data_IF_920639988278
#
_entry.id   IF_920639988278
#
_cell.length_a   1.000
_cell.length_b   1.000
_cell.length_c   1.000
_cell.angle_alpha   90.00
_cell.angle_beta   90.00
_cell.angle_gamma   90.00
#
_symmetry.space_group_name_H-M   'P 1'
#
loop_
_entity.id
_entity.type
_entity.pdbx_description
1 polymer ?
#
# COMPACT_ATOMS: atom_id res chain seq x y z
N UNK A 1 7.78 13.67 2.56
CA UNK A 1 6.64 13.29 2.07
C UNK A 1 6.96 11.98 1.86
N UNK A 2 6.19 10.92 2.32
CA UNK A 2 6.37 9.10 2.30
C UNK A 2 5.60 9.08 0.96
N UNK A 3 6.40 8.07 -0.13
CA UNK A 3 5.69 7.28 -1.30
C UNK A 3 5.50 6.37 -1.13
N UNK A 4 4.58 5.97 -1.96
CA UNK A 4 3.96 4.51 -1.98
C UNK A 4 3.76 4.24 -3.27
N UNK A 5 3.74 2.77 -3.72
CA UNK A 5 3.53 2.05 -4.94
C UNK A 5 2.49 1.94 -5.35
N UNK A 6 2.28 2.44 -6.39
CA UNK A 6 0.04 2.88 -6.58
C UNK A 6 0.57 1.08 -7.61
N UNK A 7 -0.44 -0.35 -7.09
CA UNK A 7 -0.29 -1.81 -7.27
C UNK A 7 1.38 -1.85 -8.26
N UNK A 8 2.18 -1.66 -7.22
CA UNK A 8 3.30 -1.65 -7.38
C UNK A 8 4.17 -0.83 -8.45
N UNK A 9 4.91 -0.93 -9.11
CA UNK A 9 5.80 -0.15 -10.03
C UNK A 9 5.22 0.03 -11.07
N UNK A 10 3.52 0.45 -11.18
CA UNK A 10 2.76 0.04 -12.33
C UNK A 10 2.59 0.95 -13.58
N UNK A 11 3.51 2.05 -13.79
CA UNK A 11 4.16 2.64 -15.06
C UNK A 11 5.14 1.94 -15.94
N UNK A 12 5.58 0.83 -15.06
CA UNK A 12 6.83 0.44 -15.53
C UNK A 12 6.37 -1.48 -15.98
N UNK A 13 5.93 -1.49 -15.07
CA UNK A 13 5.66 -3.02 -15.23
C UNK A 13 3.98 -3.28 -14.43
N UNK A 14 3.28 -4.13 -15.55
CA UNK A 14 1.85 -4.54 -15.38
C UNK A 14 1.11 -4.53 -13.82
N UNK A 15 0.41 -3.63 -13.55
CA UNK A 15 -0.27 -3.35 -12.34
C UNK A 15 -0.56 -4.62 -11.36
N UNK A 16 -1.02 -4.61 -10.24
CA UNK A 16 -1.35 -5.81 -9.42
C UNK A 16 -0.31 -7.07 -9.52
N UNK A 17 0.68 -7.21 -10.03
CA UNK A 17 1.53 -8.37 -10.28
C UNK A 17 2.80 -8.79 -9.18
N UNK A 18 3.12 -10.13 -9.47
CA UNK A 18 3.85 -10.66 -8.46
C UNK A 18 5.08 -9.31 -9.11
N UNK A 19 5.50 -9.37 -10.35
CA UNK A 19 6.58 -8.58 -11.16
C UNK A 19 7.00 -6.86 -10.26
N UNK A 20 5.33 -6.49 -10.48
CA UNK A 20 5.65 -5.27 -10.03
C UNK A 20 5.46 -4.44 -8.94
N UNK A 21 5.73 -5.83 -7.62
CA UNK A 21 5.40 -5.89 -6.51
C UNK A 21 6.85 -6.38 -6.18
N UNK A 22 7.64 -6.96 -6.30
CA UNK A 22 8.82 -7.06 -6.57
C UNK A 22 9.50 -6.05 -6.59
N UNK A 23 9.40 -5.17 -7.72
CA UNK A 23 10.33 -4.18 -8.41
C UNK A 23 10.52 -2.80 -7.81
N UNK A 24 8.70 -2.62 -7.04
CA UNK A 24 8.66 -1.90 -5.58
C UNK A 24 9.28 -2.18 -4.62
N UNK A 25 9.63 -3.69 -3.75
CA UNK A 25 9.95 -3.68 -2.77
C UNK A 25 11.31 -3.67 -2.99
N UNK A 26 12.34 -3.81 -4.20
CA UNK A 26 13.48 -3.53 -4.56
C UNK A 26 14.00 -1.59 -4.48
N UNK A 27 13.16 -1.04 -4.30
CA UNK A 27 13.27 0.39 -3.96
C UNK A 27 13.64 1.04 -2.65
N UNK A 28 14.82 1.65 -2.37
CA UNK A 28 15.08 2.38 -0.85
C UNK A 28 14.23 3.33 -0.84
N UNK A 29 13.83 3.44 0.41
CA UNK A 29 12.95 4.83 1.02
C UNK A 29 11.43 4.69 0.35
N UNK A 30 11.23 3.51 0.13
CA UNK A 30 9.86 3.25 -0.50
C UNK A 30 8.99 3.45 1.14
N UNK A 31 7.95 4.38 1.25
CA UNK A 31 7.18 4.04 2.54
C UNK A 31 6.43 2.39 2.67
N UNK A 32 5.69 2.22 1.34
CA UNK A 32 4.55 0.85 0.92
C UNK A 32 4.16 0.52 -0.38
N UNK A 33 3.87 -0.61 -0.60
CA UNK A 33 3.32 -0.48 -1.86
C UNK A 33 1.51 -0.74 -1.21
N UNK A 34 0.69 -0.17 -2.14
CA UNK A 34 -0.91 -0.25 -2.49
C UNK A 34 -0.71 -1.09 -3.58
N UNK A 35 -2.28 -2.06 -3.40
CA UNK A 35 -2.50 -2.69 -3.90
C UNK A 35 -4.29 -2.78 -3.56
N UNK A 36 -5.03 -3.62 -5.02
CA UNK A 36 -6.06 -3.89 -4.65
C UNK A 36 -7.14 -4.94 -4.57
N UNK A 37 -8.00 -5.68 -3.51
CA UNK A 37 -8.39 -7.10 -3.93
C UNK A 37 -9.71 -7.46 -4.19
N UNK A 38 -10.08 -8.44 -4.22
CA UNK A 38 -11.23 -8.93 -4.36
C UNK A 38 -11.76 -10.27 -4.37
N UNK A 39 -12.84 -10.71 -4.39
CA UNK A 39 -12.76 -12.30 -4.28
C UNK A 39 -13.43 -13.06 -5.49
N UNK A 40 -12.69 -14.23 -5.04
CA UNK A 40 -13.56 -15.04 -6.21
C UNK A 40 -14.79 -15.92 -6.14
N UNK A 41 -15.26 -16.35 -7.03
CA UNK A 41 -16.34 -17.05 -7.20
C UNK A 41 -15.80 -18.70 -5.94
N UNK A 42 -15.12 -19.05 -5.41
CA UNK A 42 -14.77 -19.82 -4.50
C UNK A 42 -14.35 -19.15 -3.28
N UNK A 43 -14.37 -17.86 -3.18
CA UNK A 43 -14.45 -16.80 -1.98
C UNK A 43 -12.85 -17.33 -2.17
N UNK A 44 -11.72 -17.22 -2.78
CA UNK A 44 -10.40 -16.87 -2.22
C UNK A 44 -10.26 -15.28 -3.01
N UNK A 45 -9.27 -14.77 -1.95
CA UNK A 45 -8.95 -13.25 -2.48
C UNK A 45 -7.65 -13.21 -3.20
N UNK A 46 -7.80 -12.33 -4.25
CA UNK A 46 -6.89 -12.15 -5.40
C UNK A 46 -7.00 -10.87 -5.74
N UNK A 47 -5.56 -10.43 -6.50
CA UNK A 47 -5.07 -9.04 -6.41
C UNK A 47 -5.40 -8.20 -7.74
N UNK A 48 -6.39 -7.49 -7.97
CA UNK A 48 -7.28 -6.84 -9.21
C UNK A 48 -7.60 -5.67 -9.19
N UNK A 49 -7.50 -4.59 -9.54
CA UNK A 49 -8.25 -3.48 -9.28
C UNK A 49 -9.92 -3.35 -10.26
N UNK A 50 -10.11 -3.89 -11.04
CA UNK A 50 -11.55 -3.67 -11.98
C UNK A 50 -11.95 -4.83 -11.40
N UNK A 51 -13.38 -4.91 -11.58
CA UNK A 51 -14.45 -6.05 -11.15
C UNK A 51 -14.21 -7.06 -12.24
N UNK A 52 -13.67 -6.41 -13.66
CA UNK A 52 -13.65 -7.54 -14.60
C UNK A 52 -12.48 -7.34 -14.76
N UNK A 53 -11.96 -8.50 -15.51
CA UNK A 53 -11.13 -9.17 -16.18
C UNK A 53 -10.14 -8.61 -17.00
N UNK A 54 -11.28 -7.96 -17.78
CA UNK A 54 -10.85 -7.74 -19.22
C UNK A 54 -10.02 -6.67 -20.01
N UNK A 55 -9.52 -6.00 -18.90
CA UNK A 55 -8.59 -4.89 -19.13
C UNK A 55 -7.08 -5.00 -19.07
N UNK A 56 -6.61 -6.35 -17.81
CA UNK A 56 -5.31 -6.57 -17.96
C UNK A 56 -5.21 -7.65 -18.04
N UNK A 57 -5.97 -8.84 -18.44
CA UNK A 57 -5.98 -10.15 -18.79
C UNK A 57 -6.49 -10.37 -20.50
N UNK A 58 -5.80 -11.86 -20.93
CA UNK A 58 -6.64 -12.54 -22.38
C UNK A 58 -8.16 -12.81 -22.03
N UNK A 59 -8.96 -12.65 -20.71
CA UNK A 59 -10.00 -13.07 -20.31
C UNK A 59 -11.09 -12.18 -20.21
N UNK A 60 -12.40 -12.53 -20.38
CA UNK A 60 -13.46 -11.40 -20.41
C UNK A 60 -14.22 -11.77 -19.40
N UNK A 61 -15.15 -10.77 -18.51
CA UNK A 61 -16.01 -11.47 -17.31
C UNK A 61 -15.76 -10.51 -16.17
N UNK A 62 -16.75 -10.99 -14.91
CA UNK A 62 -16.68 -10.43 -13.43
C UNK A 62 -15.24 -11.42 -12.74
N UNK A 63 -14.63 -10.95 -12.05
CA UNK A 63 -13.47 -11.55 -11.48
C UNK A 63 -14.80 -12.65 -10.23
N UNK A 64 -15.48 -12.65 -9.23
CA UNK A 64 -16.23 -13.00 -9.04
C UNK A 64 -17.27 -14.24 -9.28
N UNK A 65 -17.45 -14.22 -10.74
CA UNK A 65 -18.10 -15.41 -11.61
C UNK A 65 -16.62 -16.64 -11.78
N UNK A 66 -15.06 -16.21 -11.81
CA UNK A 66 -14.60 -17.41 -11.74
C UNK A 66 -13.69 -17.49 -10.53
N UNK A 67 -13.86 -19.11 -10.22
CA UNK A 67 -13.13 -19.80 -9.95
C UNK A 67 -11.81 -18.86 -9.20
N UNK A 68 -10.72 -19.06 -8.11
CA UNK A 68 -9.19 -19.47 -8.28
C UNK A 68 -8.26 -20.04 -9.54
N UNK A 69 -8.78 -21.45 -9.78
CA UNK A 69 -8.48 -22.11 -10.66
C UNK A 69 -8.14 -21.54 -12.56
N UNK A 70 -10.01 -20.92 -12.71
CA UNK A 70 -9.93 -20.42 -13.82
C UNK A 70 -9.25 -19.21 -14.25
N UNK A 71 -8.80 -18.26 -13.07
CA UNK A 71 -8.46 -17.11 -12.88
C UNK A 71 -6.81 -17.29 -13.27
N UNK A 72 -6.45 -18.15 -12.61
CA UNK A 72 -5.26 -19.09 -12.79
C UNK A 72 -4.50 -19.15 -14.14
N UNK A 73 -5.61 -19.08 -15.12
CA UNK A 73 -5.52 -19.40 -16.54
C UNK A 73 -4.76 -18.51 -17.20
N UNK A 74 -5.75 -17.62 -16.77
CA UNK A 74 -5.49 -16.10 -17.77
C UNK A 74 -4.13 -15.13 -17.82
N UNK A 75 -3.88 -14.94 -18.70
CA UNK A 75 -2.35 -14.36 -18.43
C UNK A 75 -2.96 -12.78 -18.76
N UNK A 76 -1.86 -12.01 -18.00
CA UNK A 76 -1.56 -10.74 -18.28
C UNK A 76 0.09 -10.51 -18.84
N UNK A 77 -0.16 -9.68 -20.06
CA UNK A 77 0.91 -9.00 -21.04
C UNK A 77 1.83 -8.31 -20.42
N UNK A 78 3.12 -9.09 -20.15
CA UNK A 78 3.80 -8.05 -19.39
C UNK A 78 5.30 -7.47 -20.71
N UNK A 79 5.20 -7.49 -21.91
CA UNK A 79 6.17 -7.45 -23.07
C UNK A 79 6.80 -8.19 -22.94
N UNK A 80 8.53 -7.26 -22.57
CA UNK A 80 9.68 -8.42 -22.57
C UNK A 80 10.10 -9.00 -21.47
N UNK A 81 8.94 -9.15 -20.58
CA UNK A 81 9.07 -9.95 -19.08
C UNK A 81 8.12 -10.83 -19.19
N UNK A 82 8.28 -12.16 -18.61
CA UNK A 82 7.24 -13.70 -18.55
C UNK A 82 5.95 -13.08 -18.45
N UNK A 83 5.33 -13.85 -18.47
CA UNK A 83 3.54 -13.40 -18.70
C UNK A 83 3.56 -13.84 -17.18
N UNK A 84 2.64 -12.86 -16.70
CA UNK A 84 2.14 -12.46 -15.59
C UNK A 84 0.73 -13.18 -14.98
N UNK A 85 0.42 -13.57 -14.01
CA UNK A 85 -0.98 -14.34 -13.80
C UNK A 85 -1.76 -13.28 -12.69
N UNK A 86 -2.87 -13.31 -12.05
CA UNK A 86 -3.58 -12.13 -11.28
C UNK A 86 -3.12 -13.32 -9.67
N UNK A 87 -2.57 -12.45 -9.14
CA UNK A 87 -2.05 -13.06 -8.21
C UNK A 87 -2.98 -13.65 -6.85
N UNK A 88 -2.72 -14.12 -5.79
CA UNK A 88 -3.56 -14.19 -4.76
C UNK A 88 -2.95 -13.45 -3.56
N UNK A 89 -3.69 -13.11 -2.02
CA UNK A 89 -3.20 -12.38 -1.62
C UNK A 89 -1.61 -12.87 -0.94
N UNK A 90 -2.12 -13.91 -0.81
CA UNK A 90 -1.00 -15.44 -0.18
C UNK A 90 0.09 -15.14 -1.03
N UNK A 91 0.27 -15.28 -2.13
CA UNK A 91 1.15 -15.01 -3.01
C UNK A 91 2.09 -13.77 -2.79
N UNK A 92 1.54 -12.74 -2.76
CA UNK A 92 1.92 -11.65 -2.40
C UNK A 92 2.46 -11.49 -0.87
N UNK A 93 1.59 -11.86 0.43
CA UNK A 93 2.45 -12.32 1.63
C UNK A 93 3.74 -12.73 1.30
N UNK A 94 3.93 -13.78 0.54
CA UNK A 94 4.76 -15.02 0.61
C UNK A 94 6.47 -14.05 -0.06
N UNK A 95 5.57 -12.82 -1.12
CA UNK A 95 6.79 -12.50 -2.35
C UNK A 95 7.48 -11.63 -1.08
N UNK A 96 6.58 -10.95 -0.06
CA UNK A 96 6.72 -9.82 0.27
C UNK A 96 7.06 -9.97 1.92
N UNK A 97 6.75 -11.11 2.69
CA UNK A 97 6.90 -11.54 4.18
C UNK A 97 8.03 -10.91 4.99
N UNK A 98 9.47 -11.37 4.87
CA UNK A 98 10.86 -10.59 5.37
C UNK A 98 10.42 -9.37 5.43
N UNK A 99 10.22 -8.27 3.75
CA UNK A 99 10.36 -6.87 4.14
C UNK A 99 8.61 -6.69 5.58
N UNK A 100 7.44 -7.12 5.10
CA UNK A 100 6.49 -6.55 5.84
C UNK A 100 6.71 -6.77 7.45
N UNK A 101 7.01 -7.76 7.73
CA UNK A 101 8.16 -8.36 9.25
C UNK A 101 8.80 -7.04 9.63
N UNK A 102 9.84 -6.86 9.09
CA UNK A 102 10.73 -5.84 9.39
C UNK A 102 9.72 -3.99 9.46
N UNK A 103 8.62 -4.09 8.90
CA UNK A 103 8.08 -2.77 8.77
C UNK A 103 7.10 -3.04 10.11
N UNK A 104 6.51 -3.99 10.65
CA UNK A 104 5.34 -4.59 11.57
C UNK A 104 6.61 -4.12 12.70
N UNK A 105 7.49 -4.62 12.79
CA UNK A 105 8.38 -4.39 13.86
C UNK A 105 9.17 -2.69 14.30
N UNK A 106 9.05 -2.47 13.32
CA UNK A 106 9.52 -0.79 13.14
C UNK A 106 8.17 -0.04 13.83
N UNK A 107 7.35 0.20 13.43
CA UNK A 107 6.10 0.80 14.08
C UNK A 107 5.46 0.33 15.71
N UNK A 108 6.08 -1.15 15.63
CA UNK A 108 5.61 -1.60 17.63
C UNK A 108 6.78 -0.81 18.38
N UNK A 109 8.44 -0.62 17.49
CA UNK A 109 9.16 0.24 18.45
C UNK A 109 9.27 1.69 18.39
N UNK A 110 8.49 2.28 18.11
CA UNK A 110 8.24 3.82 18.11
C UNK A 110 7.42 4.53 19.70
N UNK A 111 6.96 3.36 19.97
CA UNK A 111 5.29 3.32 21.73
C UNK A 111 6.44 2.85 22.55
N UNK A 112 7.68 2.72 22.76
CA UNK A 112 8.13 2.42 23.91
C UNK A 112 9.91 3.36 24.00
N UNK A 113 9.95 4.15 24.40
CA UNK A 113 11.25 4.89 24.81
C UNK A 113 11.39 6.36 25.24
N UNK A 114 10.59 7.14 26.25
CA UNK A 114 11.09 8.26 26.45
C UNK A 114 11.88 8.30 28.11
N UNK A 115 12.96 7.59 28.57
CA UNK A 115 13.62 7.64 29.26
C UNK A 115 14.93 8.26 29.50
N UNK A 116 14.95 9.32 29.85
CA UNK A 116 16.09 10.36 29.71
C UNK A 116 17.26 9.42 31.24
N UNK A 117 18.75 8.79 30.60
CA UNK A 117 19.69 8.57 31.08
C UNK A 117 20.94 9.48 30.74
N UNK A 118 21.53 10.70 31.13
CA UNK A 118 22.18 10.83 31.52
C UNK A 118 23.38 10.71 32.01
N UNK A 119 24.75 9.84 31.17
CA UNK A 119 25.89 9.19 31.81
C UNK A 119 27.12 10.15 30.89
N UNK A 120 28.06 10.67 31.60
CA UNK A 120 28.96 11.50 31.07
C UNK A 120 30.03 10.14 31.70
N UNK A 121 30.96 9.83 30.80
CA UNK A 121 32.57 9.02 30.94
C UNK A 121 33.46 9.09 29.74
N UNK A 122 34.33 10.01 29.36
CA UNK A 122 35.86 9.51 29.01
C UNK A 122 36.40 9.02 29.45
N UNK A 123 37.24 7.98 28.44
CA UNK A 123 38.52 8.05 27.72
C UNK A 123 39.04 7.38 26.54
N UNK A 124 40.21 7.54 25.87
CA UNK A 124 41.06 7.15 24.77
C UNK A 124 41.27 6.10 24.75
N UNK A 125 41.18 5.60 23.44
CA UNK A 125 42.30 4.57 22.91
C UNK A 125 41.98 4.26 21.89
N UNK A 126 43.38 4.63 21.27
CA UNK A 126 43.80 3.90 19.36
C UNK A 126 43.65 2.80 19.40
N UNK A 127 43.15 2.24 18.49
CA UNK A 127 44.17 1.24 17.72
C UNK A 127 43.10 0.99 16.25
N UNK A 128 44.35 0.74 15.27
CA UNK A 128 44.33 0.22 13.85
C UNK A 128 43.79 -0.93 13.27
N UNK A 129 42.50 -1.34 13.19
CA UNK A 129 42.57 -2.75 12.51
C UNK A 129 41.53 -2.45 11.44
N UNK A 130 41.64 -2.11 10.05
CA UNK A 130 40.78 -1.98 8.71
C UNK A 130 40.40 -3.69 8.77
N UNK A 131 39.37 -3.87 8.95
CA UNK A 131 38.37 -5.07 7.92
C UNK A 131 36.90 -4.12 7.91
N UNK A 132 36.95 -3.97 6.45
CA UNK A 132 35.77 -3.15 6.08
C UNK A 132 34.76 -4.80 5.05
N UNK A 133 34.17 -5.50 6.43
CA UNK A 133 33.19 -6.33 5.55
C UNK A 133 31.60 -5.37 6.24
N UNK A 134 31.26 -4.81 5.10
CA UNK A 134 30.21 -4.22 5.29
C UNK A 134 28.87 -5.17 5.76
N UNK A 135 28.23 -5.35 6.58
CA UNK A 135 27.14 -6.28 6.94
C UNK A 135 26.14 -5.63 6.56
N UNK A 136 25.60 -6.29 5.46
CA UNK A 136 24.20 -5.60 4.43
C UNK A 136 23.19 -5.30 5.74
N UNK A 137 22.97 -3.99 5.00
CA UNK A 137 22.19 -3.09 6.00
C UNK A 137 20.69 -3.41 5.97
N UNK A 138 20.76 -3.76 7.37
CA UNK A 138 19.11 -4.07 7.39
C UNK A 138 18.17 -3.32 6.60
N UNK A 139 17.47 -4.14 6.02
CA UNK A 139 16.30 -3.44 5.00
C UNK A 139 15.89 -3.07 5.78
N UNK A 140 14.89 -1.79 4.89
CA UNK A 140 14.28 -0.99 5.61
C UNK A 140 12.59 -1.52 5.51
N UNK A 141 12.04 -1.77 6.71
CA UNK A 141 10.72 -2.08 6.51
C UNK A 141 9.56 -1.50 5.61
N UNK A 142 9.20 -2.41 4.67
CA UNK A 142 7.49 -1.77 4.11
C UNK A 142 6.32 -2.11 4.62
N UNK A 143 5.34 -1.11 4.20
CA UNK A 143 4.20 -1.60 4.44
C UNK A 143 3.26 -1.52 3.40
N UNK A 144 2.29 -2.84 3.40
CA UNK A 144 0.92 -2.38 2.32
C UNK A 144 0.01 -1.98 2.76
N UNK A 145 -0.79 -1.07 1.93
CA UNK A 145 -2.01 -0.49 1.71
C UNK A 145 -3.28 -1.27 0.28
N UNK A 146 -3.55 -2.01 1.22
CA UNK A 146 -4.46 -3.08 1.05
C UNK A 146 -6.10 -2.25 0.85
N UNK A 147 -6.14 -1.82 -0.51
CA UNK A 147 -7.40 -1.55 -1.05
C UNK A 147 -8.67 -2.14 -1.09
N UNK A 148 -9.85 -2.70 -0.45
CA UNK A 148 -11.14 -3.35 -0.74
C UNK A 148 -11.91 -3.16 -1.86
N UNK A 149 -11.81 -3.69 -2.88
CA UNK A 149 -12.70 -2.96 -4.24
C UNK A 149 -14.10 -3.71 -3.68
N UNK A 150 -15.04 -3.29 -2.44
CA UNK A 150 -16.39 -3.33 -1.99
C UNK A 150 -17.08 -2.28 -1.71
N UNK A 151 -16.75 -1.08 -3.15
CA UNK A 151 -17.89 -0.02 -2.96
C UNK A 151 -18.90 -0.58 -4.19
N UNK A 152 -18.44 -1.25 -5.38
CA UNK A 152 -18.98 -1.34 -6.20
C UNK A 152 -19.88 -2.72 -6.25
N UNK A 153 -19.17 -3.68 -5.73
CA UNK A 153 -19.83 -5.20 -5.80
C UNK A 153 -19.59 -5.39 -4.41
N UNK A 154 -20.18 -5.74 -3.42
CA UNK A 154 -20.14 -6.61 -1.58
C UNK A 154 -20.00 -7.81 -1.64
N UNK A 155 -18.51 -7.88 -1.02
CA UNK A 155 -18.25 -9.08 -0.87
C UNK A 155 -18.11 -9.95 0.59
N UNK A 156 -19.30 -10.92 0.75
CA UNK A 156 -19.72 -11.31 2.04
C UNK A 156 -18.54 -11.86 2.69
N UNK A 157 -17.76 -11.41 3.88
CA UNK A 157 -16.93 -12.29 4.73
C UNK A 157 -15.24 -11.25 4.05
N UNK A 158 -15.71 -10.68 2.97
CA UNK A 158 -14.25 -9.81 2.95
C UNK A 158 -13.55 -9.63 3.53
N UNK A 159 -13.86 -8.80 4.60
CA UNK A 159 -13.61 -7.98 6.04
C UNK A 159 -12.69 -8.92 6.94
N UNK A 160 -13.50 -9.97 6.87
CA UNK A 160 -12.49 -11.10 8.08
C UNK A 160 -11.84 -11.77 7.80
N UNK A 161 -11.89 -12.36 6.14
CA UNK A 161 -10.84 -13.05 5.63
C UNK A 161 -9.80 -12.61 5.12
N UNK A 162 -9.48 -11.22 5.52
CA UNK A 162 -8.20 -10.19 4.89
C UNK A 162 -7.72 -9.83 5.93
N UNK A 163 -8.44 -9.65 7.59
CA UNK A 163 -7.56 -9.33 8.72
C UNK A 163 -7.33 -10.74 9.00
N UNK A 164 -7.99 -11.81 9.06
CA UNK A 164 -7.59 -13.41 9.60
C UNK A 164 -6.06 -13.65 9.08
N UNK A 165 -6.02 -13.39 7.82
CA UNK A 165 -4.84 -13.51 6.65
C UNK A 165 -3.73 -12.59 7.29
N UNK A 166 -3.86 -11.35 8.23
CA UNK A 166 -3.24 -10.14 8.28
C UNK A 166 -2.37 -11.17 9.73
N UNK A 167 -3.34 -10.95 10.61
CA UNK A 167 -3.34 -11.49 12.12
C UNK A 167 -2.17 -12.84 12.38
N UNK A 168 -2.55 -13.98 11.43
CA UNK A 168 -1.92 -15.09 10.96
C UNK A 168 -0.57 -15.29 11.17
N UNK A 169 -0.14 -14.18 10.12
CA UNK A 169 1.15 -13.70 9.75
C UNK A 169 1.85 -12.82 11.00
N UNK A 170 1.14 -12.42 11.67
CA UNK A 170 1.80 -10.96 12.64
C UNK A 170 1.98 -10.04 12.13
N UNK A 171 1.29 -9.51 10.82
CA UNK A 171 1.51 -8.27 10.04
C UNK A 171 0.38 -7.52 10.29
N UNK A 172 0.11 -6.75 11.19
CA UNK A 172 -1.03 -6.02 11.74
C UNK A 172 -0.24 -4.44 11.71
N UNK A 173 0.88 -4.37 12.03
CA UNK A 173 1.73 -3.22 11.91
C UNK A 173 1.88 -2.56 10.64
N UNK A 174 2.07 -3.73 9.30
CA UNK A 174 2.53 -3.45 8.30
C UNK A 174 1.62 -3.15 7.56
N UNK A 175 0.41 -3.11 7.99
CA UNK A 175 -1.32 -3.22 6.94
C UNK A 175 -1.79 -2.24 7.45
N UNK A 176 -2.33 -1.29 6.28
CA UNK A 176 -3.35 -0.35 6.17
C UNK A 176 -4.42 -0.90 5.54
N UNK A 177 -5.72 -0.42 5.50
CA UNK A 177 -6.98 -1.23 5.04
C UNK A 177 -7.62 0.04 4.26
N UNK A 178 -8.14 0.26 2.91
CA UNK A 178 -8.55 1.08 2.09
C UNK A 178 -9.74 0.64 1.69
N UNK A 179 -10.83 1.85 1.63
CA UNK A 179 -11.81 1.61 0.80
C UNK A 179 -12.74 2.49 0.51
N UNK A 180 -13.14 3.19 -0.65
CA UNK A 180 -14.42 4.19 -0.89
C UNK A 180 -15.54 3.79 0.30
N UNK A 181 -15.61 2.64 0.54
CA UNK A 181 -16.99 2.00 0.92
C UNK A 181 -16.76 2.37 3.15
N UNK A 182 -17.30 3.06 3.59
CA UNK A 182 -17.05 3.84 4.81
C UNK A 182 -17.31 2.56 5.77
N UNK A 183 -19.10 2.28 5.61
CA UNK A 183 -19.44 1.00 6.20
C UNK A 183 -18.28 -0.33 6.22
N UNK A 184 -17.52 -1.13 5.20
CA UNK A 184 -16.44 -2.10 4.94
C UNK A 184 -15.23 -1.15 6.60
N UNK A 185 -14.91 0.50 6.53
CA UNK A 185 -14.07 0.67 7.58
C UNK A 185 -14.76 0.32 8.68
N UNK A 186 -16.01 0.81 8.92
CA UNK A 186 -16.68 0.82 10.30
C UNK A 186 -16.71 -0.65 10.74
N UNK A 187 -16.82 -2.08 9.49
CA UNK A 187 -16.39 -3.18 9.65
C UNK A 187 -15.43 -3.43 10.00
N UNK A 188 -14.06 -3.07 9.93
CA UNK A 188 -13.07 -3.58 9.63
C UNK A 188 -12.93 -3.31 11.44
N UNK A 189 -13.08 -1.21 11.82
CA UNK A 189 -12.55 -1.38 12.93
C UNK A 189 -13.20 -1.61 14.35
N UNK A 190 -14.60 -2.38 13.89
CA UNK A 190 -15.41 -3.33 15.23
C UNK A 190 -14.63 -4.80 15.04
N UNK A 191 -13.94 -5.26 14.03
CA UNK A 191 -13.33 -6.63 14.29
C UNK A 191 -11.72 -6.50 14.67
N UNK A 192 -11.19 -5.54 14.03
CA UNK A 192 -9.99 -5.05 14.62
C UNK A 192 -9.36 -3.58 15.31
N UNK A 193 -9.84 -3.11 15.45
CA UNK A 193 -10.00 -1.93 16.63
C UNK A 193 -8.34 -0.73 16.63
N UNK A 194 -7.29 -1.54 16.45
CA UNK A 194 -6.07 -1.40 16.27
C UNK A 194 -5.56 -0.73 15.08
N UNK A 195 -6.39 -1.54 13.91
CA UNK A 195 -6.13 -1.53 12.23
C UNK A 195 -5.94 -0.09 11.96
N UNK A 196 -4.66 0.33 11.06
CA UNK A 196 -4.71 1.29 10.47
C UNK A 196 -5.72 1.30 9.09
N UNK A 197 -7.01 2.55 9.52
CA UNK A 197 -7.79 2.83 7.92
C UNK A 197 -8.09 4.30 7.31
N UNK A 198 -7.99 3.34 6.13
CA UNK A 198 -7.48 4.95 4.85
C UNK A 198 -9.44 4.82 4.13
N UNK A 199 -9.69 6.44 4.69
CA UNK A 199 -10.85 6.29 3.68
C UNK A 199 -10.59 7.23 2.55
N UNK A 200 -10.99 6.24 1.47
CA UNK A 200 -11.11 6.72 -0.03
C UNK A 200 -12.11 7.95 -0.74
N UNK A 201 -11.74 8.88 -1.04
CA UNK A 201 -12.54 9.55 -2.22
C UNK A 201 -12.08 10.60 -2.85
N UNK A 202 -12.70 10.81 -3.96
CA UNK A 202 -12.50 11.89 -5.07
C UNK A 202 -11.73 13.03 -4.05
N UNK A 203 -13.29 13.92 -3.00
CA UNK A 203 -12.38 15.07 -2.95
C UNK A 203 -12.08 14.82 -1.09
N UNK A 204 -10.51 15.80 -0.85
CA UNK A 204 -10.41 15.59 0.31
C UNK A 204 -11.71 16.06 1.67
N UNK A 205 -12.51 16.34 1.25
CA UNK A 205 -13.63 17.15 2.17
C UNK A 205 -14.54 16.06 2.14
N UNK A 206 -14.67 15.15 1.05
CA UNK A 206 -15.85 14.04 1.55
C UNK A 206 -14.58 13.05 2.02
N UNK A 207 -13.86 12.57 1.79
CA UNK A 207 -12.78 11.69 2.80
C UNK A 207 -13.46 12.55 4.53
N UNK A 208 -13.07 13.80 4.75
CA UNK A 208 -13.14 14.35 6.46
C UNK A 208 -14.83 14.08 6.98
N UNK A 209 -15.62 14.33 5.37
CA UNK A 209 -17.03 14.21 5.77
C UNK A 209 -17.37 12.67 6.42
N UNK A 210 -16.61 11.86 5.77
CA UNK A 210 -16.97 10.29 6.12
C UNK A 210 -16.13 10.02 7.56
N UNK A 211 -14.68 10.50 7.61
CA UNK A 211 -13.95 10.36 8.65
C UNK A 211 -15.06 10.97 9.83
N UNK A 212 -15.67 12.29 10.32
CA UNK A 212 -16.24 12.64 10.66
C UNK A 212 -17.17 11.89 11.39
N UNK A 213 -18.22 11.58 10.49
CA UNK A 213 -19.09 10.32 10.30
C UNK A 213 -18.97 9.44 11.04
N UNK A 214 -18.22 9.06 11.30
CA UNK A 214 -17.59 7.77 12.45
C UNK A 214 -16.99 6.56 11.90
N UNK A 215 -16.67 6.66 10.38
CA UNK A 215 -16.48 5.57 9.72
C UNK A 215 -15.02 4.56 10.19
N UNK A 216 -14.28 4.88 11.50
CA UNK A 216 -13.00 4.52 11.88
C UNK A 216 -12.40 4.79 11.80
N UNK A 217 -12.09 5.56 10.48
CA UNK A 217 -11.05 5.93 9.34
C UNK A 217 -9.92 6.25 10.33
N UNK A 218 -8.46 6.44 10.19
CA UNK A 218 -7.23 7.24 10.65
C UNK A 218 -6.58 7.88 10.21
N UNK A 219 -6.93 7.61 8.64
CA UNK A 219 -6.02 8.35 7.30
C UNK A 219 -6.98 9.02 6.37
N UNK A 220 -6.96 9.72 5.62
CA UNK A 220 -7.72 10.46 4.87
C UNK A 220 -6.70 9.97 2.92
N UNK A 221 -7.55 9.55 2.27
CA UNK A 221 -6.91 9.25 0.80
C UNK A 221 -7.78 9.87 0.06
N UNK A 222 -7.18 10.97 -0.19
CA UNK A 222 -8.04 11.83 -1.78
C UNK A 222 -7.51 11.77 -2.83
N UNK A 223 -8.10 12.43 -4.06
CA UNK A 223 -7.86 12.15 -5.05
C UNK A 223 -6.47 13.91 -5.27
N UNK A 224 -5.35 13.37 -5.45
CA UNK A 224 -4.27 14.19 -5.09
C UNK A 224 -4.40 15.75 -5.92
N UNK A 225 -5.88 15.72 -6.70
CA UNK A 225 -6.40 16.89 -7.55
C UNK A 225 -7.02 17.82 -6.96
N UNK A 226 -7.69 17.05 -5.95
CA UNK A 226 -9.40 17.38 -5.44
C UNK A 226 -9.03 17.68 -3.78
N UNK A 227 -7.68 18.36 -3.18
CA UNK A 227 -7.37 19.04 -2.27
C UNK A 227 -8.06 20.33 -2.17
N UNK A 228 -9.38 20.25 -1.28
CA UNK A 228 -10.49 21.60 -1.24
C UNK A 228 -10.43 22.06 0.08
N UNK A 229 -9.84 21.82 0.76
CA UNK A 229 -9.68 21.81 2.38
C UNK A 229 -8.27 22.51 2.07
N UNK A 230 -8.14 23.87 2.83
CA UNK A 230 -7.16 24.42 3.35
C UNK A 230 -6.54 23.53 4.22
N UNK A 231 -4.97 23.42 3.95
CA UNK A 231 -3.86 22.74 4.50
C UNK A 231 -4.21 22.53 6.42
N UNK A 232 -4.07 23.86 6.75
CA UNK A 232 -4.19 23.88 8.39
C UNK A 232 -5.32 23.26 8.93
N UNK A 233 -6.50 22.78 8.19
CA UNK A 233 -7.59 21.73 8.72
C UNK A 233 -7.35 20.13 8.61
N UNK A 234 -6.41 20.19 7.88
CA UNK A 234 -5.22 19.02 7.75
C UNK A 234 -4.16 18.42 8.33
N UNK A 235 -4.14 19.36 9.38
CA UNK A 235 -3.13 19.21 10.33
C UNK A 235 -3.31 17.95 11.65
N UNK A 236 -2.64 17.07 11.41
CA UNK A 236 -2.39 16.00 12.43
C UNK A 236 -2.89 14.66 12.26
N UNK A 237 -3.81 15.17 10.67
CA UNK A 237 -4.27 13.62 9.91
C UNK A 237 -3.08 12.93 9.01
N UNK A 238 -2.95 11.52 9.13
CA UNK A 238 -2.26 11.22 7.46
C UNK A 238 -3.29 11.21 6.34
N UNK A 239 -2.60 12.09 5.17
CA UNK A 239 -3.03 12.08 4.33
C UNK A 239 -2.45 11.68 2.91
N UNK A 240 -3.19 10.42 2.30
CA UNK A 240 -2.35 9.46 1.57
C UNK A 240 -2.61 9.84 0.27
N UNK A 241 -2.67 10.52 -0.43
CA UNK A 241 -3.06 11.30 -1.97
C UNK A 241 -2.77 9.98 -2.44
N UNK A 242 -3.42 9.64 -3.43
CA UNK A 242 -3.76 8.59 -4.58
C UNK A 242 -3.78 9.41 -5.94
N UNK A 243 -2.72 9.14 -6.84
CA UNK A 243 -2.93 9.33 -8.11
C UNK A 243 -3.79 8.48 -9.08
N UNK A 244 -4.88 8.64 -10.09
CA UNK A 244 -5.32 8.47 -10.82
C UNK A 244 -4.07 8.68 -12.24
N UNK A 245 -3.76 7.82 -12.89
CA UNK A 245 -3.17 7.96 -14.29
C UNK A 245 -3.05 6.33 -14.89
N UNK A 246 -2.88 6.19 -16.05
CA UNK A 246 -2.80 5.29 -16.88
C UNK A 246 -1.57 4.47 -16.22
N UNK A 247 -1.89 3.19 -16.45
CA UNK A 247 -1.42 2.31 -15.95
C UNK A 247 -0.60 1.70 -17.19
N UNK A 248 0.12 0.59 -16.91
CA UNK A 248 1.39 0.26 -17.64
C UNK A 248 0.51 0.10 -19.25
N UNK A 249 0.89 -0.30 -20.16
CA UNK A 249 2.13 0.26 -20.56
C UNK A 249 2.13 2.07 -20.83
N UNK A 250 1.54 2.92 -20.97
CA UNK A 250 1.76 4.48 -20.70
C UNK A 250 2.93 5.08 -20.17
N UNK A 251 3.20 5.82 -21.05
CA UNK A 251 4.46 6.74 -21.18
C UNK A 251 4.61 7.43 -19.88
N UNK A 252 5.39 7.65 -19.58
CA UNK A 252 5.82 8.40 -18.33
C UNK A 252 5.45 9.97 -19.02
N UNK A 253 4.73 10.61 -18.02
CA UNK A 253 5.11 12.09 -18.46
C UNK A 253 6.18 13.17 -18.82
N UNK A 254 7.01 12.69 -17.95
CA UNK A 254 8.55 13.17 -18.23
C UNK A 254 8.53 14.26 -17.52
N UNK A 255 7.38 14.62 -16.94
CA UNK A 255 7.30 15.69 -16.02
C UNK A 255 7.61 15.04 -14.30
N UNK A 256 8.48 15.99 -13.57
CA UNK A 256 8.62 15.38 -12.21
C UNK A 256 7.57 16.30 -11.51
N UNK A 257 6.96 15.50 -10.61
CA UNK A 257 5.99 16.54 -9.51
C UNK A 257 6.93 17.07 -8.58
N UNK A 258 6.29 18.43 -8.02
CA UNK A 258 6.75 19.07 -7.05
C UNK A 258 6.72 19.08 -5.48
N UNK A 259 7.10 18.02 -5.09
CA UNK A 259 6.92 17.79 -3.42
C UNK A 259 6.54 18.45 -2.50
N UNK A 260 7.62 19.54 -2.43
CA UNK A 260 7.20 20.43 -1.61
C UNK A 260 5.97 21.40 -1.85
N UNK A 261 5.47 21.60 -2.89
CA UNK A 261 4.25 21.80 -3.38
C UNK A 261 3.21 21.26 -2.76
N UNK A 262 2.92 19.83 -3.05
CA UNK A 262 2.13 18.88 -2.26
C UNK A 262 1.93 18.82 -1.15
N UNK A 263 3.22 18.72 -0.45
CA UNK A 263 3.17 19.35 1.40
C UNK A 263 2.68 20.37 1.75
N UNK A 264 2.46 21.60 0.87
CA UNK A 264 2.13 23.01 1.26
C UNK A 264 0.61 22.77 0.93
N UNK A 265 -0.09 21.32 0.52
CA UNK A 265 -1.47 21.75 -0.04
C UNK A 265 -1.53 20.49 1.07
N UNK A 266 -0.91 20.25 2.32
CA UNK A 266 -1.36 19.39 3.31
C UNK A 266 -1.34 17.34 3.06
N UNK A 267 -0.55 17.06 1.78
CA UNK A 267 -0.06 15.84 1.82
C UNK A 267 0.63 15.50 2.52
N UNK A 268 0.57 13.88 3.12
CA UNK A 268 1.94 13.22 3.83
C UNK A 268 2.46 12.25 3.19
N UNK A 269 1.69 11.83 2.77
CA UNK A 269 2.06 10.74 1.19
C UNK A 269 1.27 10.53 0.30
N UNK A 270 2.01 10.01 -0.44
CA UNK A 270 1.50 10.19 -2.31
C UNK A 270 1.79 8.64 -2.35
N UNK A 271 0.80 7.96 -3.13
CA UNK A 271 0.32 6.67 -3.76
C UNK A 271 0.49 6.97 -5.70
N UNK A 272 1.72 6.43 -6.27
CA UNK A 272 1.88 6.73 -7.64
C UNK A 272 2.55 5.68 -8.59
N UNK A 273 2.26 5.45 -9.44
CA UNK A 273 2.49 4.88 -10.44
C UNK A 273 3.71 4.40 -10.53
N UNK A 274 4.77 5.41 -10.58
CA UNK A 274 6.25 5.34 -11.10
C UNK A 274 7.36 6.20 -9.72
N UNK A 275 7.30 5.50 -8.58
CA UNK A 275 8.15 5.78 -7.43
C UNK A 275 9.90 5.58 -7.64
N UNK A 276 9.81 5.10 -8.94
CA UNK A 276 11.68 4.76 -8.91
C UNK A 276 12.11 5.88 -9.76
N UNK A 277 10.80 6.91 -10.36
CA UNK A 277 11.32 8.20 -10.63
C UNK A 277 11.80 9.19 -9.64
N UNK A 278 11.44 8.98 -8.12
CA UNK A 278 11.90 9.80 -7.31
C UNK A 278 12.63 9.33 -6.40
N UNK A 279 12.73 7.66 -5.96
CA UNK A 279 13.31 7.07 -5.20
C UNK A 279 15.46 6.65 -5.54
N UNK A 280 14.91 6.56 -6.58
CA UNK A 280 16.08 5.46 -7.99
C UNK A 280 17.30 5.96 -7.91
#
# INVERSE_FOLDING_TARGET
>A
MKLWAHRGCSQRYPENTLLAFEKAAQLQGLAGIELDIQLTKDGQIVVIHDEKVDRTTDGSGWVRDYTLAELKRLKIDAGCYPHQVIPTMEEVFELLEERLKAGAEAESGTGAGAESGTETGTAAGTDTGSKTGSKPGKMAGLRLNIELKNSILPYDGMEEKIIDMVHDRGLEGAVVYSTFWARSLEKIHYLDPEAELGILDTRISDCMYKLKGGCGATALHPFWRAMDLPAEQLRGYTVRAWMSGHLYPEKSTGTRLKMEWLEELGITDLILNEPEVYLG
#
